data_IF_221733587065
#
_entry.id   IF_221733587065
#
_cell.length_a   1.000
_cell.length_b   1.000
_cell.length_c   1.000
_cell.angle_alpha   90.00
_cell.angle_beta   90.00
_cell.angle_gamma   90.00
#
_symmetry.space_group_name_H-M   'P 1'
#
loop_
_entity.id
_entity.type
_entity.pdbx_description
1 polymer ?
#
# COMPACT_ATOMS: atom_id res chain seq x y z
N UNK A 1 -9.21 -22.20 8.82
CA UNK A 1 -8.77 -21.42 8.75
C UNK A 1 -9.64 -20.00 9.28
N UNK A 2 -9.34 -19.35 10.16
CA UNK A 2 -10.51 -18.55 10.54
C UNK A 2 -11.02 -17.48 9.69
N UNK A 3 -12.31 -17.13 9.99
CA UNK A 3 -12.99 -16.13 9.39
C UNK A 3 -12.44 -14.68 8.79
N UNK A 4 -11.93 -14.18 7.81
CA UNK A 4 -11.98 -12.97 7.45
C UNK A 4 -13.02 -12.00 8.02
N UNK A 5 -12.32 -10.68 8.82
CA UNK A 5 -13.22 -10.01 9.52
C UNK A 5 -13.73 -9.10 8.03
N UNK A 6 -15.26 -8.93 8.15
CA UNK A 6 -15.82 -8.45 7.09
C UNK A 6 -15.56 -6.67 7.20
N UNK A 7 -15.18 -6.38 5.93
CA UNK A 7 -15.45 -4.89 5.72
C UNK A 7 -16.87 -4.19 6.07
N UNK A 8 -16.54 -3.24 6.65
CA UNK A 8 -17.49 -2.10 7.15
C UNK A 8 -17.37 -0.72 6.95
N UNK A 9 -18.35 0.05 5.94
CA UNK A 9 -19.55 0.00 5.69
C UNK A 9 -19.54 -0.83 4.33
N UNK A 10 -20.97 -1.69 3.95
CA UNK A 10 -20.89 -2.42 2.91
C UNK A 10 -21.54 -1.05 1.44
N UNK A 11 -19.84 -1.26 0.79
CA UNK A 11 -20.06 -0.64 -0.45
C UNK A 11 -20.78 -1.50 -1.91
N UNK A 12 -21.37 -1.08 -2.82
CA UNK A 12 -22.03 -1.45 -3.94
C UNK A 12 -21.69 -0.91 -5.14
N UNK A 13 -20.42 -0.79 -5.76
CA UNK A 13 -19.84 -0.54 -7.11
C UNK A 13 -20.34 -1.76 -7.70
N UNK A 14 -20.79 -1.68 -9.10
CA UNK A 14 -21.05 -2.43 -10.54
C UNK A 14 -19.67 -2.43 -11.47
N UNK A 15 -18.92 -3.46 -11.85
CA UNK A 15 -17.74 -3.38 -12.62
C UNK A 15 -17.47 -2.25 -14.17
N UNK A 16 -18.85 -1.64 -14.08
CA UNK A 16 -19.05 -0.94 -15.62
C UNK A 16 -18.50 0.68 -14.90
N UNK A 17 -18.97 0.87 -13.83
CA UNK A 17 -18.16 1.58 -12.41
C UNK A 17 -17.02 1.47 -12.83
N UNK A 18 -16.28 0.35 -11.94
CA UNK A 18 -15.40 0.33 -11.46
C UNK A 18 -14.48 0.52 -12.89
N UNK A 19 -14.84 0.15 -14.24
CA UNK A 19 -13.93 0.19 -15.16
C UNK A 19 -14.10 1.72 -15.67
N UNK A 20 -15.02 2.57 -15.47
CA UNK A 20 -15.18 3.77 -15.44
C UNK A 20 -14.40 4.63 -14.67
N UNK A 21 -14.52 4.56 -13.68
CA UNK A 21 -13.36 4.57 -12.16
C UNK A 21 -12.08 4.66 -12.08
N UNK A 22 -11.58 3.49 -13.02
CA UNK A 22 -10.45 2.63 -13.23
C UNK A 22 -8.93 3.36 -13.09
N UNK A 23 -9.07 4.58 -13.98
CA UNK A 23 -7.77 5.67 -13.63
C UNK A 23 -8.03 6.58 -12.28
N UNK A 24 -8.94 6.64 -11.65
CA UNK A 24 -8.63 7.26 -10.20
C UNK A 24 -8.18 6.12 -9.58
N UNK A 25 -9.11 4.71 -9.26
CA UNK A 25 -9.06 3.84 -8.69
C UNK A 25 -7.60 3.18 -8.91
N UNK A 26 -6.56 3.13 -10.04
CA UNK A 26 -5.38 2.88 -9.64
C UNK A 26 -4.36 4.19 -10.05
N UNK A 27 -4.90 5.43 -9.86
CA UNK A 27 -3.89 6.59 -10.21
C UNK A 27 -2.49 6.88 -9.71
N UNK A 28 -2.38 6.15 -8.39
CA UNK A 28 -1.19 5.38 -7.87
C UNK A 28 -0.39 4.69 -8.00
N UNK A 29 -0.84 3.46 -9.20
CA UNK A 29 0.29 2.47 -9.32
C UNK A 29 0.19 2.37 -10.83
N UNK A 30 -1.06 3.24 -11.58
CA UNK A 30 -1.06 2.47 -12.85
C UNK A 30 -1.25 1.11 -13.32
N UNK A 31 -1.95 0.29 -12.86
CA UNK A 31 -2.22 -0.96 -13.15
C UNK A 31 -3.11 -0.59 -14.41
N UNK A 32 -3.17 -1.81 -15.38
CA UNK A 32 -3.88 -1.36 -16.83
C UNK A 32 -5.11 -1.81 -16.31
N UNK A 33 -5.92 -1.57 -17.13
CA UNK A 33 -7.94 -1.80 -17.21
C UNK A 33 -7.51 -3.51 -17.28
N UNK A 34 -8.39 -4.24 -17.19
CA UNK A 34 -8.86 -5.63 -17.23
C UNK A 34 -9.01 -5.78 -18.29
N UNK A 35 -8.62 -7.09 -18.93
CA UNK A 35 -8.81 -7.14 -20.12
C UNK A 35 -10.04 -8.47 -20.18
N UNK A 36 -10.34 -9.19 -19.20
CA UNK A 36 -11.19 -10.34 -19.08
C UNK A 36 -12.26 -9.28 -18.31
N UNK A 37 -13.78 -10.03 -18.27
CA UNK A 37 -15.12 -9.43 -17.46
C UNK A 37 -14.31 -10.22 -16.06
N UNK A 38 -14.24 -11.44 -15.81
CA UNK A 38 -13.79 -12.37 -14.86
C UNK A 38 -12.25 -11.30 -13.75
N UNK A 39 -11.71 -10.79 -14.82
CA UNK A 39 -10.71 -10.33 -13.37
C UNK A 39 -11.05 -8.91 -13.46
N UNK A 40 -12.42 -8.09 -13.90
CA UNK A 40 -12.61 -6.92 -13.59
C UNK A 40 -14.09 -7.32 -12.39
N UNK A 41 -14.42 -8.11 -12.68
CA UNK A 41 -15.53 -8.29 -11.65
C UNK A 41 -15.05 -9.13 -10.69
N UNK A 42 -13.38 -9.43 -10.42
CA UNK A 42 -12.46 -10.26 -9.51
C UNK A 42 -12.27 -8.47 -8.63
N UNK A 43 -11.20 -7.33 -9.40
CA UNK A 43 -10.75 -6.06 -9.37
C UNK A 43 -12.18 -5.46 -8.33
N UNK A 44 -13.67 -5.49 -8.93
CA UNK A 44 -14.72 -5.19 -8.13
C UNK A 44 -15.39 -5.65 -6.91
N UNK A 45 -14.60 -6.73 -6.45
CA UNK A 45 -14.73 -7.45 -5.20
C UNK A 45 -13.77 -6.54 -4.50
N UNK A 46 -12.36 -6.71 -4.96
CA UNK A 46 -11.93 -5.24 -3.91
C UNK A 46 -12.12 -4.47 -3.69
N UNK A 47 -12.79 -3.47 -4.49
CA UNK A 47 -12.82 -2.49 -4.58
C UNK A 47 -14.43 -2.20 -3.28
N UNK A 48 -15.17 -3.07 -3.41
CA UNK A 48 -16.45 -3.17 -2.65
C UNK A 48 -15.99 -3.39 -1.15
N UNK A 49 -14.71 -4.05 -0.89
CA UNK A 49 -13.65 -4.58 0.53
C UNK A 49 -14.32 -5.99 0.65
N UNK A 50 -14.68 -6.72 -0.55
CA UNK A 50 -14.86 -8.44 -0.36
C UNK A 50 -13.45 -8.85 -0.45
N UNK A 51 -12.00 -8.24 0.65
CA UNK A 51 -10.79 -8.87 -0.11
C UNK A 51 -10.56 -10.44 0.37
N UNK A 52 -11.52 -11.18 0.52
CA UNK A 52 -11.49 -12.65 0.67
C UNK A 52 -11.62 -13.37 -0.40
N UNK A 53 -12.63 -12.68 -0.95
CA UNK A 53 -13.35 -13.52 -2.17
C UNK A 53 -12.53 -12.68 -3.20
N UNK A 54 -12.08 -11.38 -3.39
CA UNK A 54 -10.83 -10.65 -4.55
C UNK A 54 -9.55 -11.45 -4.45
N UNK A 55 -9.38 -12.41 -3.18
CA UNK A 55 -7.86 -12.69 -3.35
C UNK A 55 -7.75 -14.19 -3.86
N UNK A 56 -9.71 -14.73 -3.20
CA UNK A 56 -9.38 -16.20 -4.04
C UNK A 56 -9.63 -16.37 -5.54
N UNK A 57 -10.40 -15.36 -5.94
CA UNK A 57 -10.94 -14.94 -7.67
C UNK A 57 -9.83 -14.59 -8.38
N UNK A 58 -8.79 -13.85 -7.76
CA UNK A 58 -7.32 -13.60 -8.30
C UNK A 58 -6.16 -14.50 -8.20
N UNK A 59 -6.00 -15.86 -7.30
CA UNK A 59 -5.74 -16.87 -7.00
C UNK A 59 -6.10 -17.56 -8.69
N UNK A 60 -7.53 -18.23 -8.32
CA UNK A 60 -8.36 -18.75 -9.61
C UNK A 60 -7.99 -18.15 -10.76
N UNK A 61 -7.68 -16.75 -10.90
CA UNK A 61 -7.59 -16.51 -12.45
C UNK A 61 -6.17 -17.00 -12.43
N UNK A 62 -4.98 -16.37 -11.38
CA UNK A 62 -3.78 -16.86 -12.08
C UNK A 62 -3.16 -17.91 -12.43
N UNK A 63 -4.55 -19.11 -11.34
CA UNK A 63 -4.29 -20.62 -11.84
C UNK A 63 -4.63 -20.72 -13.26
N UNK A 64 -5.11 -19.97 -14.03
CA UNK A 64 -5.77 -20.25 -15.50
C UNK A 64 -4.89 -19.58 -16.65
N UNK A 65 -3.12 -18.89 -15.99
CA UNK A 65 -2.75 -18.64 -16.97
C UNK A 65 -2.94 -17.04 -17.06
N UNK A 66 -3.60 -16.27 -16.28
CA UNK A 66 -4.35 -15.43 -16.45
C UNK A 66 -2.85 -14.34 -15.42
N UNK A 67 -1.93 -13.74 -15.60
CA UNK A 67 -1.07 -13.95 -14.44
C UNK A 67 -1.64 -12.17 -13.66
N UNK A 68 -2.04 -11.51 -14.10
CA UNK A 68 -2.88 -9.82 -13.52
C UNK A 68 -3.61 -10.62 -12.24
N UNK A 69 -3.94 -11.71 -12.19
CA UNK A 69 -5.12 -12.37 -10.76
C UNK A 69 -3.89 -12.02 -9.41
N UNK A 70 -2.87 -12.22 -9.83
CA UNK A 70 -1.35 -12.51 -8.65
C UNK A 70 -1.47 -10.92 -8.37
N UNK A 71 -1.52 -9.79 -9.41
CA UNK A 71 -1.46 -8.22 -8.74
C UNK A 71 -2.89 -8.17 -7.90
N UNK A 72 -3.76 -8.49 -8.18
CA UNK A 72 -5.06 -8.55 -7.38
C UNK A 72 -4.97 -9.21 -5.84
N UNK A 73 -4.52 -10.52 -6.07
CA UNK A 73 -4.70 -11.25 -4.76
C UNK A 73 -3.12 -11.15 -3.94
N UNK A 74 -2.19 -10.13 -4.41
CA UNK A 74 -1.53 -10.05 -2.85
C UNK A 74 -1.62 -8.73 -2.66
N UNK A 75 -2.57 -8.05 -3.54
CA UNK A 75 -3.05 -6.52 -2.74
C UNK A 75 -4.22 -6.66 -1.83
N UNK A 76 -5.62 -7.43 -2.69
CA UNK A 76 -6.34 -7.77 -1.33
C UNK A 76 -5.95 -8.36 -0.39
N UNK A 77 -5.02 -9.26 -0.01
CA UNK A 77 -4.47 -9.97 1.10
C UNK A 77 -3.36 -9.49 1.41
N UNK A 78 -2.69 -8.14 1.18
CA UNK A 78 -1.99 -7.09 2.05
C UNK A 78 -3.17 -6.25 2.35
N UNK A 79 -3.85 -5.83 2.06
CA UNK A 79 -4.77 -4.54 2.32
C UNK A 79 -5.69 -4.98 3.98
N UNK A 80 -5.84 -6.32 3.89
CA UNK A 80 -6.68 -6.51 4.17
C UNK A 80 -6.27 -7.09 5.66
N UNK A 81 -4.97 -7.38 5.68
CA UNK A 81 -4.10 -7.71 6.63
C UNK A 81 -3.79 -6.74 7.18
N UNK A 82 -3.73 -5.45 6.45
CA UNK A 82 -3.21 -3.94 7.11
C UNK A 82 -4.22 -3.18 7.49
N UNK A 83 -5.24 -3.37 6.94
CA UNK A 83 -6.03 -2.66 7.86
C UNK A 83 -7.71 -3.43 8.50
N UNK A 84 -7.40 -4.54 8.14
CA UNK A 84 -8.53 -5.20 8.89
C UNK A 84 -8.55 -6.36 9.87
N UNK A 85 -7.52 -7.06 9.75
CA UNK A 85 -7.02 -8.01 10.58
C UNK A 85 -6.69 -7.20 12.06
N UNK A 86 -7.35 -8.03 13.06
CA UNK A 86 -6.63 -7.90 14.28
C UNK A 86 -5.92 -8.65 14.79
N UNK A 87 -5.54 -9.82 14.55
CA UNK A 87 -4.94 -11.09 15.47
C UNK A 87 -3.66 -10.38 14.96
N UNK A 88 -2.31 -10.45 15.99
CA UNK A 88 -1.60 -10.30 15.24
C UNK A 88 -0.71 -11.29 14.61
N UNK A 89 -0.61 -12.10 15.51
CA UNK A 89 0.09 -13.80 14.87
C UNK A 89 -0.52 -13.75 13.46
N UNK A 90 -1.97 -13.93 12.96
CA UNK A 90 -2.74 -14.26 11.82
C UNK A 90 -1.96 -12.97 10.89
N UNK A 91 -2.26 -11.73 11.23
CA UNK A 91 -1.58 -10.49 10.22
C UNK A 91 -0.52 -10.87 9.80
N UNK A 92 0.68 -11.69 10.86
CA UNK A 92 2.29 -11.61 10.19
C UNK A 92 1.74 -12.92 8.87
N UNK A 93 1.24 -13.69 9.04
CA UNK A 93 1.06 -15.27 8.74
C UNK A 93 0.58 -14.69 7.08
N UNK A 94 -0.61 -13.79 7.48
CA UNK A 94 -1.07 -13.09 5.85
C UNK A 94 0.00 -12.59 4.83
N UNK A 95 1.20 -11.98 5.72
CA UNK A 95 1.85 -10.59 5.22
C UNK A 95 3.04 -11.51 4.84
N UNK A 96 3.35 -12.08 4.88
CA UNK A 96 4.37 -13.57 5.07
C UNK A 96 3.90 -14.20 3.82
N UNK A 97 2.28 -14.69 3.83
CA UNK A 97 1.97 -15.61 2.74
C UNK A 97 2.05 -14.55 1.13
N UNK A 98 1.68 -12.76 1.68
CA UNK A 98 1.80 -12.16 0.63
C UNK A 98 2.95 -11.50 -0.04
N UNK A 99 4.21 -11.95 0.22
CA UNK A 99 5.70 -11.51 0.30
C UNK A 99 5.66 -13.07 -0.37
N UNK A 100 5.53 -14.05 0.00
CA UNK A 100 5.85 -15.51 -0.83
C UNK A 100 5.19 -15.18 -2.62
N UNK A 101 3.61 -14.99 -2.48
CA UNK A 101 3.21 -14.99 -3.90
C UNK A 101 3.68 -13.43 -4.68
N UNK A 102 4.28 -12.39 -3.65
CA UNK A 102 4.71 -11.60 -4.60
C UNK A 102 5.90 -12.10 -5.16
N UNK A 103 7.43 -12.56 -4.49
CA UNK A 103 8.18 -12.99 -4.61
C UNK A 103 8.05 -13.87 -6.23
N UNK A 104 6.72 -14.77 -6.42
CA UNK A 104 6.35 -15.60 -7.28
C UNK A 104 6.43 -14.39 -8.32
N UNK A 105 5.45 -13.70 -8.28
CA UNK A 105 4.85 -12.73 -8.97
C UNK A 105 6.16 -11.99 -9.87
N UNK A 106 7.21 -11.30 -9.35
CA UNK A 106 8.41 -10.60 -9.46
C UNK A 106 9.37 -11.57 -10.34
N UNK A 107 9.45 -12.94 -9.76
CA UNK A 107 10.30 -14.23 -10.84
C UNK A 107 9.16 -14.60 -11.91
N UNK A 108 7.83 -14.34 -12.13
CA UNK A 108 7.56 -14.71 -13.17
C UNK A 108 7.03 -13.40 -14.04
N UNK A 109 6.78 -12.40 -13.75
CA UNK A 109 6.83 -11.50 -14.38
C UNK A 109 7.74 -10.14 -14.21
N UNK A 110 9.42 -10.26 -14.25
CA UNK A 110 10.36 -9.01 -14.23
C UNK A 110 10.26 -8.39 -14.13
N UNK A 111 9.46 -7.82 -14.82
CA UNK A 111 9.36 -6.21 -15.97
C UNK A 111 7.77 -5.49 -15.35
N UNK A 112 7.14 -6.17 -15.01
CA UNK A 112 6.09 -5.35 -13.58
C UNK A 112 6.30 -4.83 -13.02
N UNK A 113 6.10 -3.73 -13.10
CA UNK A 113 6.08 -2.66 -11.66
C UNK A 113 5.35 -3.20 -10.50
N UNK A 114 4.58 -3.39 -10.80
CA UNK A 114 2.89 -3.39 -10.22
C UNK A 114 3.55 -4.58 -8.97
N UNK A 115 4.14 -6.08 -9.61
CA UNK A 115 4.82 -7.11 -8.66
C UNK A 115 5.51 -6.76 -7.96
N UNK A 116 7.00 -5.72 -8.19
CA UNK A 116 7.57 -5.17 -7.59
C UNK A 116 7.48 -4.08 -6.43
N UNK A 117 6.34 -3.71 -6.69
CA UNK A 117 5.52 -2.59 -5.80
C UNK A 117 4.76 -3.33 -4.85
N UNK A 118 4.06 -4.55 -5.12
CA UNK A 118 3.24 -5.43 -3.87
C UNK A 118 4.37 -6.26 -2.82
N UNK A 119 5.75 -6.29 -4.05
CA UNK A 119 6.32 -7.00 -2.94
C UNK A 119 7.13 -6.17 -1.98
N UNK A 120 7.40 -4.88 -2.54
CA UNK A 120 7.92 -3.60 -1.19
C UNK A 120 6.95 -3.39 -0.38
N UNK A 121 5.67 -3.47 -0.38
CA UNK A 121 4.26 -2.60 0.53
C UNK A 121 4.19 -3.99 1.00
N UNK A 122 3.87 -5.44 0.42
CA UNK A 122 3.92 -6.76 1.83
C UNK A 122 4.99 -6.76 2.65
N UNK A 123 6.42 -6.56 2.56
CA UNK A 123 7.63 -6.10 3.14
C UNK A 123 8.15 -5.20 4.19
N UNK A 124 7.31 -3.60 3.68
CA UNK A 124 6.89 -3.00 4.30
C UNK A 124 5.88 -3.00 5.45
N UNK A 125 4.87 -2.95 5.46
CA UNK A 125 3.83 -3.49 6.20
C UNK A 125 4.10 -4.65 7.50
N UNK A 126 4.86 -5.41 7.10
CA UNK A 126 5.59 -6.71 7.62
C UNK A 126 6.48 -5.76 8.88
N UNK A 127 6.86 -4.88 8.20
CA UNK A 127 8.02 -4.00 8.59
C UNK A 127 7.31 -3.50 9.99
N UNK A 128 6.35 -3.22 9.54
CA UNK A 128 5.86 -1.93 10.35
C UNK A 128 5.02 -2.74 11.67
N UNK A 129 4.70 -4.13 11.48
CA UNK A 129 4.03 -4.78 12.18
C UNK A 129 4.97 -5.40 13.31
N UNK A 130 6.07 -6.01 13.09
CA UNK A 130 7.05 -5.90 13.96
C UNK A 130 8.01 -4.49 14.73
N UNK A 131 8.64 -5.20 16.36
CA UNK A 131 9.58 -5.19 16.52
C UNK A 131 10.86 -4.75 15.62
N UNK A 132 11.58 -3.24 15.72
CA UNK A 132 12.85 -2.85 15.25
C UNK A 132 13.80 -4.01 14.98
N UNK A 133 14.43 -5.11 16.06
CA UNK A 133 15.38 -5.78 16.16
C UNK A 133 14.83 -7.41 15.26
N UNK A 134 13.55 -7.06 15.59
CA UNK A 134 13.09 -8.64 14.85
C UNK A 134 12.95 -8.28 12.75
N UNK A 135 12.31 -6.97 12.53
CA UNK A 135 12.39 -6.46 11.28
C UNK A 135 13.87 -6.15 10.65
N UNK A 136 14.97 -5.93 11.36
CA UNK A 136 16.21 -6.26 11.07
C UNK A 136 16.67 -7.22 11.20
N UNK A 137 17.02 -8.27 11.93
CA UNK A 137 17.00 -9.99 11.60
C UNK A 137 16.36 -10.42 10.51
N UNK A 138 15.40 -9.96 9.69
CA UNK A 138 14.51 -10.62 8.98
C UNK A 138 14.85 -10.00 7.60
N UNK A 139 15.75 -8.90 7.45
CA UNK A 139 16.45 -8.18 6.84
C UNK A 139 15.24 -7.71 6.07
N UNK A 140 14.03 -7.12 6.78
CA UNK A 140 12.93 -6.72 5.76
C UNK A 140 13.05 -4.92 5.28
N UNK A 141 13.92 -3.58 5.62
CA UNK A 141 13.91 -2.75 5.34
C UNK A 141 14.99 -2.74 3.75
N UNK A 142 15.60 -3.43 3.98
CA UNK A 142 16.54 -3.63 2.76
C UNK A 142 16.05 -4.04 1.68
N UNK A 143 15.19 -5.01 1.82
CA UNK A 143 14.67 -5.56 0.65
C UNK A 143 13.07 -5.15 0.35
N UNK A 144 12.63 -3.98 1.06
CA UNK A 144 11.53 -2.90 0.79
C UNK A 144 12.24 -2.11 0.14
N UNK A 145 13.64 -1.26 0.32
CA UNK A 145 14.27 -0.33 -0.33
C UNK A 145 14.42 -0.93 -1.75
N UNK A 146 14.75 -2.37 -1.40
CA UNK A 146 15.34 -2.87 -3.23
C UNK A 146 14.29 -2.54 -3.91
N UNK A 147 13.01 -3.68 -3.99
CA UNK A 147 11.65 -4.01 -3.93
C UNK A 147 11.18 -2.26 -4.78
N UNK A 148 11.29 -1.18 -4.14
CA UNK A 148 10.62 -0.07 -4.26
C UNK A 148 11.56 0.48 -5.72
N UNK A 149 13.07 0.48 -5.43
CA UNK A 149 13.68 0.86 -6.70
C UNK A 149 13.82 0.42 -7.38
N UNK A 150 13.46 -1.11 -7.57
CA UNK A 150 12.83 -1.61 -8.48
C UNK A 150 11.74 -0.97 -9.69
N UNK A 151 10.87 -1.17 -8.53
CA UNK A 151 9.22 -0.45 -9.26
C UNK A 151 9.59 1.23 -9.87
N UNK A 152 10.70 1.58 -9.27
CA UNK A 152 10.60 3.39 -9.73
C UNK A 152 11.53 3.33 -10.96
N UNK A 153 12.42 2.21 -11.73
CA UNK A 153 12.85 2.30 -12.20
C UNK A 153 12.26 1.55 -13.74
N UNK A 154 11.32 0.48 -13.38
CA UNK A 154 10.47 0.04 -14.18
C UNK A 154 9.51 1.29 -14.83
N UNK A 155 8.84 1.95 -13.52
CA UNK A 155 8.08 2.88 -13.76
C UNK A 155 8.37 4.00 -12.65
N UNK A 156 8.98 5.26 -13.58
CA UNK A 156 9.15 6.10 -12.88
C UNK A 156 8.34 7.30 -12.42
N UNK A 157 6.80 7.27 -13.08
CA UNK A 157 5.83 7.63 -12.39
C UNK A 157 4.61 7.26 -11.23
N UNK A 158 5.17 6.22 -10.86
CA UNK A 158 4.35 5.18 -9.57
C UNK A 158 4.20 6.26 -8.83
N UNK A 159 3.31 6.45 -8.48
CA UNK A 159 3.00 7.44 -6.84
C UNK A 159 3.10 6.83 -6.33
N UNK A 160 2.26 5.88 -5.93
CA UNK A 160 2.39 5.27 -4.54
C UNK A 160 3.89 4.37 -4.14
N UNK A 161 4.75 3.91 -5.16
CA UNK A 161 6.40 3.80 -4.91
C UNK A 161 6.83 4.91 -4.61
N UNK A 162 6.66 6.40 -5.14
CA UNK A 162 7.39 7.56 -4.31
C UNK A 162 6.97 7.81 -2.82
N UNK A 163 5.23 7.20 -2.66
CA UNK A 163 5.01 7.21 -1.67
C UNK A 163 5.47 6.39 -0.15
N UNK A 164 5.88 4.70 -0.70
CA UNK A 164 6.33 4.50 0.20
C UNK A 164 7.34 4.38 0.24
N UNK A 165 8.35 4.82 -0.54
CA UNK A 165 9.97 5.34 -0.56
C UNK A 165 9.81 6.45 0.49
N UNK A 166 8.93 7.40 0.47
CA UNK A 166 9.12 8.68 1.51
C UNK A 166 8.89 8.12 2.75
N UNK A 167 8.10 7.47 3.21
CA UNK A 167 7.38 6.82 4.32
C UNK A 167 8.38 5.29 5.03
N UNK A 168 9.20 5.00 4.04
CA UNK A 168 10.68 4.10 4.38
C UNK A 168 11.37 5.47 4.75
N UNK A 169 12.02 6.40 4.30
CA UNK A 169 12.56 7.20 4.62
C UNK A 169 12.18 7.85 6.31
N UNK A 170 11.19 8.07 6.57
CA UNK A 170 10.26 8.74 7.44
C UNK A 170 10.79 8.01 8.63
N UNK A 171 10.51 6.30 8.34
CA UNK A 171 9.76 5.95 9.57
C UNK A 171 11.12 4.89 10.03
N UNK A 172 12.41 4.73 9.07
CA UNK A 172 14.06 4.46 9.48
C UNK A 172 14.51 5.45 10.25
N UNK A 173 14.22 7.16 10.12
CA UNK A 173 14.98 8.15 10.72
C UNK A 173 14.10 7.91 12.15
N UNK A 174 12.68 7.87 12.22
CA UNK A 174 11.60 7.96 13.78
C UNK A 174 12.02 6.70 14.35
N UNK A 175 12.47 5.48 14.08
CA UNK A 175 12.92 3.97 14.58
C UNK A 175 14.38 4.25 14.71
N UNK A 176 15.87 4.73 14.26
CA UNK A 176 17.01 3.96 14.19
C UNK A 176 17.70 5.67 14.29
N UNK A 177 16.62 6.61 14.11
CA UNK A 177 17.57 8.31 14.21
C UNK A 177 18.31 8.79 12.74
N UNK A 178 18.75 10.03 12.41
CA UNK A 178 19.19 10.38 11.61
C UNK A 178 20.57 10.00 10.80
N UNK A 179 21.38 9.48 11.89
CA UNK A 179 22.82 9.00 11.83
C UNK A 179 22.81 7.98 11.33
N UNK A 180 22.02 7.15 11.65
CA UNK A 180 22.32 5.36 11.58
C UNK A 180 21.26 4.93 10.32
N UNK A 181 20.19 5.83 10.36
CA UNK A 181 19.38 5.94 9.03
C UNK A 181 20.36 6.20 8.02
N UNK A 182 21.03 7.16 7.22
CA UNK A 182 21.23 7.49 6.30
C UNK A 182 22.87 6.46 6.19
N UNK A 183 23.48 5.80 7.44
CA UNK A 183 24.85 5.35 7.08
C UNK A 183 23.92 3.81 6.45
N UNK A 184 22.87 3.36 7.71
CA UNK A 184 22.54 1.99 7.03
C UNK A 184 21.66 1.77 5.91
N UNK A 185 20.35 2.86 5.76
CA UNK A 185 20.05 2.84 4.37
C UNK A 185 19.73 3.70 3.33
N UNK A 186 20.69 4.64 4.07
CA UNK A 186 20.56 5.76 2.71
C UNK A 186 19.86 6.56 3.05
N UNK A 187 18.94 7.19 4.58
CA UNK A 187 18.01 7.33 4.82
C UNK A 187 17.90 9.02 5.04
N UNK A 188 17.10 9.66 4.48
CA UNK A 188 17.25 11.35 4.14
C UNK A 188 15.83 11.98 3.95
N UNK A 189 16.23 13.40 5.13
CA UNK A 189 14.53 13.65 5.24
C UNK A 189 14.12 14.77 4.15
N UNK A 190 15.01 14.93 3.78
CA UNK A 190 14.73 15.91 2.61
C UNK A 190 14.26 15.19 1.58
N UNK A 191 15.04 13.68 0.88
CA UNK A 191 14.36 12.56 0.09
C UNK A 191 12.95 12.44 0.18
N UNK A 192 13.10 12.15 1.83
CA UNK A 192 11.43 12.03 2.34
C UNK A 192 10.35 13.41 1.44
N UNK A 193 10.33 14.27 2.27
CA UNK A 193 9.84 15.50 1.86
C UNK A 193 9.75 15.71 0.06
N UNK A 194 10.31 15.54 -0.71
CA UNK A 194 10.82 15.56 -2.54
C UNK A 194 10.00 14.73 -2.96
N UNK A 195 9.52 12.98 -2.18
CA UNK A 195 9.09 12.15 -2.43
C UNK A 195 7.67 12.33 -1.91
N UNK A 196 7.30 12.74 -1.26
CA UNK A 196 5.97 12.83 -0.51
C UNK A 196 5.60 14.11 -1.67
N UNK A 197 6.08 15.06 -1.64
CA UNK A 197 5.46 15.55 -2.81
C UNK A 197 5.15 15.53 -4.28
N UNK A 198 6.68 14.40 -4.63
CA UNK A 198 6.01 13.90 -5.83
C UNK A 198 5.21 13.13 -5.89
N UNK A 199 4.70 12.52 -4.84
CA UNK A 199 3.77 11.53 -5.45
C UNK A 199 2.35 12.32 -5.14
N UNK A 200 2.26 13.52 -4.38
CA UNK A 200 1.18 14.41 -4.16
C UNK A 200 0.84 14.46 -5.85
N UNK A 201 2.02 15.32 -6.67
CA UNK A 201 2.44 15.89 -7.94
C UNK A 201 1.29 14.78 -8.64
N UNK A 202 2.17 13.44 -8.41
CA UNK A 202 1.32 12.32 -9.64
C UNK A 202 -0.19 11.92 -8.88
N UNK A 203 -0.30 12.46 -8.01
CA UNK A 203 -1.56 11.61 -7.63
C UNK A 203 -2.17 12.63 -6.61
N UNK A 204 -3.13 13.66 -6.89
CA UNK A 204 -2.88 14.72 -5.71
C UNK A 204 -4.36 14.19 -5.25
N UNK A 205 -5.28 13.42 -5.44
CA UNK A 205 -6.68 12.61 -5.16
C UNK A 205 -6.30 11.77 -3.80
N UNK A 206 -4.77 11.26 -4.08
CA UNK A 206 -4.34 10.20 -3.16
C UNK A 206 -4.98 10.63 -1.87
N UNK A 207 -6.15 9.66 -0.87
CA UNK A 207 -6.15 9.60 0.40
C UNK A 207 -5.14 9.30 0.76
N UNK A 208 -4.97 7.75 0.85
CA UNK A 208 -3.90 7.32 1.09
C UNK A 208 -2.77 7.96 1.18
N UNK A 209 -2.28 8.90 0.26
CA UNK A 209 -0.92 9.36 0.04
C UNK A 209 -1.28 10.68 1.38
N UNK A 210 -2.28 11.08 1.48
CA UNK A 210 -2.69 12.38 2.44
C UNK A 210 -2.34 11.52 3.97
N UNK A 211 -2.72 10.70 4.17
CA UNK A 211 -2.76 9.67 5.16
C UNK A 211 -1.59 9.69 5.78
N UNK A 212 -0.54 8.81 4.52
CA UNK A 212 0.44 8.74 5.02
C UNK A 212 2.00 9.54 5.12
N UNK A 213 1.51 10.87 4.35
CA UNK A 213 2.22 11.93 4.02
C UNK A 213 2.09 12.80 5.70
N UNK A 214 0.69 12.72 5.79
CA UNK A 214 0.77 13.71 7.56
C UNK A 214 1.30 12.73 8.78
N UNK A 215 1.21 11.36 8.32
CA UNK A 215 1.99 10.67 9.13
C UNK A 215 3.81 10.79 9.07
N UNK A 216 3.93 10.57 8.17
CA UNK A 216 5.77 10.94 7.85
C UNK A 216 6.38 12.28 7.87
N UNK A 217 5.58 13.23 7.98
CA UNK A 217 5.90 14.48 8.11
C UNK A 217 5.82 14.61 10.09
N UNK A 218 5.10 13.93 10.81
CA UNK A 218 4.84 13.82 12.19
C UNK A 218 6.42 12.99 12.47
N UNK A 219 6.48 12.13 11.70
CA UNK A 219 7.97 11.62 12.21
C UNK A 219 9.18 12.33 11.77
N UNK A 220 9.36 13.36 10.54
CA UNK A 220 10.37 13.77 10.26
C UNK A 220 10.76 14.71 10.66
N UNK A 221 10.02 15.78 11.09
CA UNK A 221 9.87 17.07 11.91
C UNK A 221 8.57 17.47 12.38
N UNK A 222 8.27 17.30 13.47
CA UNK A 222 6.71 17.49 13.76
C UNK A 222 6.07 18.96 14.13
N UNK A 223 7.54 19.95 14.67
CA UNK A 223 7.79 21.40 14.53
C UNK A 223 7.52 21.98 13.77
N UNK A 224 7.97 21.75 12.69
CA UNK A 224 7.65 22.50 11.10
C UNK A 224 6.61 22.13 10.33
N UNK A 225 6.48 20.92 10.58
CA UNK A 225 5.16 20.46 9.64
C UNK A 225 3.93 19.87 10.02
N UNK A 226 3.53 20.34 11.41
CA UNK A 226 2.09 20.34 12.25
C UNK A 226 1.19 20.68 11.99
N UNK A 227 1.52 22.19 11.19
CA UNK A 227 0.44 22.67 10.40
C UNK A 227 0.00 21.92 8.99
N UNK A 228 1.24 21.19 8.51
CA UNK A 228 0.99 20.52 6.93
C UNK A 228 0.38 19.25 7.46
N UNK A 229 0.43 18.90 8.29
CA UNK A 229 -0.08 17.46 8.54
C UNK A 229 -1.50 17.54 8.55
N UNK A 230 -2.18 18.41 10.12
CA UNK A 230 -3.14 18.84 10.57
C UNK A 230 -3.95 19.48 9.43
N UNK A 231 -4.03 19.91 8.39
CA UNK A 231 -4.58 20.27 6.56
C UNK A 231 -4.83 18.95 6.41
N UNK A 232 -3.56 18.28 5.78
CA UNK A 232 -3.82 17.20 5.52
C UNK A 232 -4.90 15.99 6.26
N UNK A 233 -5.14 15.63 7.42
CA UNK A 233 -6.02 15.03 7.90
C UNK A 233 -7.39 15.72 7.96
N UNK A 234 -6.83 16.94 8.28
CA UNK A 234 -8.50 17.58 7.64
C UNK A 234 -9.18 17.21 6.41
N UNK A 235 -8.50 17.36 5.12
CA UNK A 235 -9.05 17.28 4.33
C UNK A 235 -9.39 15.52 3.74
N UNK A 236 -8.86 14.75 4.38
CA UNK A 236 -9.13 13.35 4.81
C UNK A 236 -10.43 13.02 5.59
N UNK A 237 -10.83 13.54 6.71
CA UNK A 237 -11.76 13.61 7.31
C UNK A 237 -13.35 13.89 6.59
N UNK A 238 -12.87 15.02 5.62
CA UNK A 238 -13.74 15.82 4.45
C UNK A 238 -14.13 14.83 3.61
N UNK A 239 -13.49 13.89 3.15
CA UNK A 239 -13.08 13.16 1.88
C UNK A 239 -14.24 12.26 1.47
N UNK A 240 -14.68 12.35 0.20
CA UNK A 240 -15.76 11.55 0.05
C UNK A 240 -15.01 10.13 -0.39
N UNK A 241 -15.22 9.47 -0.03
CA UNK A 241 -14.47 7.73 -0.62
C UNK A 241 -15.04 7.17 -1.80
N UNK A 242 -14.57 6.23 -2.60
CA UNK A 242 -14.97 5.74 -3.37
C UNK A 242 -14.65 4.12 -3.48
N UNK A 243 -14.05 3.42 -2.95
CA UNK A 243 -13.72 2.54 -2.61
C UNK A 243 -13.48 1.80 -0.91
N UNK A 244 -13.57 0.59 -0.52
CA UNK A 244 -13.08 -0.02 0.35
C UNK A 244 -11.58 0.14 1.43
N UNK A 245 -10.96 0.42 0.51
CA UNK A 245 -9.50 1.36 0.93
C UNK A 245 -9.72 2.46 1.36
N UNK A 246 -10.17 3.60 0.52
CA UNK A 246 -10.20 5.39 0.58
C UNK A 246 -11.04 5.04 2.34
N UNK A 247 -12.24 4.26 2.25
CA UNK A 247 -12.89 4.42 3.57
C UNK A 247 -12.12 3.83 4.50
N UNK A 248 -11.39 2.57 4.66
CA UNK A 248 -10.65 2.23 5.66
C UNK A 248 -9.64 3.42 6.30
N UNK A 249 -9.01 4.23 4.81
CA UNK A 249 -7.83 5.18 5.35
C UNK A 249 -8.51 6.60 5.96
N UNK A 250 -9.73 6.70 5.55
CA UNK A 250 -10.69 8.01 6.18
C UNK A 250 -10.81 7.56 7.88
N UNK A 251 -11.57 6.21 7.60
CA UNK A 251 -11.70 5.83 9.36
C UNK A 251 -10.96 5.46 10.31
N UNK A 252 -9.05 5.50 9.40
CA UNK A 252 -8.35 5.97 10.81
C UNK A 252 -7.87 7.29 11.35
N UNK A 253 -8.14 8.13 9.94
CA UNK A 253 -7.92 9.41 10.63
C UNK A 253 -8.84 10.21 11.06
N UNK A 254 -10.04 9.53 11.53
CA UNK A 254 -11.03 9.91 12.02
C UNK A 254 -11.28 9.13 13.91
N UNK A 255 -10.11 8.15 13.90
CA UNK A 255 -9.67 7.40 15.25
C UNK A 255 -8.59 8.10 16.14
N UNK A 256 -8.17 9.11 15.22
CA UNK A 256 -6.98 9.69 16.14
C UNK A 256 -6.91 10.77 16.36
N UNK A 257 -7.85 11.28 16.92
CA UNK A 257 -8.79 12.58 17.87
C UNK A 257 -9.23 12.06 19.02
N UNK A 258 -9.55 10.63 19.28
CA UNK A 258 -9.81 10.55 20.54
C UNK A 258 -8.62 9.70 21.85
#
# INVERSE_FOLDING_TARGET
MNAWVTFTPSLSLTPEQVRSHWARLHGGDAEPIPGSDELLQAWTLYHCGEFENAYQSGMALSQRQEPAGLTLAVRALSVYATYLEPRAAQREHLLERAQTLATQHTTSQPDNPNAWFLLAYSLGRHAQSLSVAKSLALGLGQRTREALDRTLHLNPRHADAHLALATFHAEVIDKVGDVVGAVTYGASKHSALALYDRAAELNPGSLVGMLETARGLMMLDPEHHQARAERLYQQLRAARTLDALEALVVGLANATDD
#
